data_IF_242102363939
#
_entry.id   IF_242102363939
#
_cell.length_a   1.000
_cell.length_b   1.000
_cell.length_c   1.000
_cell.angle_alpha   90.00
_cell.angle_beta   90.00
_cell.angle_gamma   90.00
#
_symmetry.space_group_name_H-M   'P 1'
#
loop_
_entity.id
_entity.type
_entity.pdbx_description
1 polymer ?
#
# COMPACT_ATOMS: atom_id res chain seq x y z
N UNK A 1 -5.30 -4.65 3.04
CA UNK A 1 -5.71 -5.17 2.01
C UNK A 1 -5.73 -6.79 2.05
N UNK A 2 -6.80 -7.35 1.75
CA UNK A 2 -7.35 -8.38 1.84
C UNK A 2 -6.60 -9.97 0.26
N UNK A 3 -5.59 -10.49 0.86
CA UNK A 3 -5.05 -11.30 -0.18
C UNK A 3 -5.48 -12.76 0.13
N UNK A 4 -5.79 -13.42 -1.27
CA UNK A 4 -5.73 -14.84 -1.73
C UNK A 4 -4.62 -15.67 -1.25
N UNK A 5 -4.60 -16.45 -0.10
CA UNK A 5 -3.51 -17.09 -0.73
C UNK A 5 -2.49 -18.42 -1.34
N UNK A 6 -3.91 -18.93 -1.57
CA UNK A 6 -3.71 -20.37 -2.67
C UNK A 6 -3.50 -19.45 -3.93
N UNK A 7 -3.86 -18.66 -4.40
CA UNK A 7 -3.83 -17.79 -5.74
C UNK A 7 -2.77 -16.44 -5.97
N UNK A 8 -2.13 -15.77 -4.65
CA UNK A 8 -1.24 -14.98 -4.61
C UNK A 8 -1.99 -13.37 -5.08
N UNK A 9 -3.38 -13.58 -5.08
CA UNK A 9 -3.71 -12.56 -5.69
C UNK A 9 -4.67 -11.70 -4.46
N UNK A 10 -5.00 -9.96 -4.97
CA UNK A 10 -5.31 -9.09 -3.77
C UNK A 10 -7.44 -9.79 -4.26
N UNK A 11 -7.42 -9.87 -3.09
CA UNK A 11 -9.04 -10.27 -3.46
C UNK A 11 -9.85 -9.08 -3.06
N UNK A 12 -9.53 -7.79 -2.11
CA UNK A 12 -9.54 -6.52 -1.69
C UNK A 12 -8.43 -5.80 -1.47
N UNK A 13 -8.82 -4.45 -2.11
CA UNK A 13 -8.15 -3.39 -2.47
C UNK A 13 -7.30 -3.18 -1.50
N UNK A 14 -6.43 -2.41 -1.92
CA UNK A 14 -5.51 -1.27 0.00
C UNK A 14 -6.74 0.18 0.63
N UNK A 15 -7.22 -0.51 1.14
CA UNK A 15 -7.84 0.82 2.38
C UNK A 15 -6.46 1.50 3.07
N UNK A 16 -6.62 3.07 3.04
CA UNK A 16 -5.03 3.78 3.43
C UNK A 16 -5.96 4.37 4.67
N UNK A 17 -5.76 4.42 5.10
CA UNK A 17 -6.15 5.29 6.76
C UNK A 17 -4.94 6.40 7.44
N UNK A 18 -5.07 7.58 7.29
CA UNK A 18 -4.47 8.60 7.63
C UNK A 18 -4.45 8.73 9.30
N UNK A 19 -4.08 8.58 10.09
CA UNK A 19 -3.58 9.48 11.57
C UNK A 19 -2.74 10.33 11.79
N UNK A 20 -2.63 11.91 11.86
CA UNK A 20 -2.16 13.06 12.63
C UNK A 20 -1.38 13.21 11.02
N UNK A 21 -1.49 12.80 10.05
CA UNK A 21 -0.53 13.00 8.53
C UNK A 21 -0.71 14.12 7.78
N UNK A 22 -2.47 13.90 7.39
CA UNK A 22 -3.44 14.63 6.69
C UNK A 22 -4.73 14.38 6.81
N UNK A 23 -5.13 15.77 6.51
CA UNK A 23 -6.42 16.07 7.32
C UNK A 23 -7.54 15.51 5.58
N UNK A 24 -8.14 14.35 5.91
CA UNK A 24 -8.73 13.57 4.64
C UNK A 24 -9.47 14.60 3.89
N UNK A 25 -9.81 15.50 4.19
CA UNK A 25 -11.01 16.23 3.24
C UNK A 25 -10.22 17.13 2.20
N UNK A 26 -8.80 17.82 2.79
CA UNK A 26 -7.97 18.20 1.81
C UNK A 26 -6.47 17.58 1.03
N UNK A 27 -7.32 16.20 1.20
CA UNK A 27 -6.23 15.40 0.79
C UNK A 27 -6.80 14.10 -0.11
N UNK A 28 -8.10 14.25 -0.54
CA UNK A 28 -8.38 13.20 -1.52
C UNK A 28 -7.92 12.36 -2.52
N UNK A 29 -7.26 13.64 -3.01
CA UNK A 29 -6.59 13.69 -4.53
C UNK A 29 -4.88 12.78 -4.21
N UNK A 30 -4.50 13.56 -3.16
CA UNK A 30 -3.08 12.27 -2.49
C UNK A 30 -3.29 10.69 -1.77
N UNK A 31 -4.52 10.13 -1.10
CA UNK A 31 -4.62 9.51 -0.73
C UNK A 31 -5.51 8.29 -2.17
N UNK A 32 -6.41 8.95 -2.98
CA UNK A 32 -6.05 8.12 -4.26
C UNK A 32 -4.93 7.46 -4.92
N UNK A 33 -4.01 8.64 -5.40
CA UNK A 33 -2.85 8.17 -5.61
C UNK A 33 -2.02 7.47 -4.93
N UNK A 34 -2.13 7.55 -3.88
CA UNK A 34 -1.30 6.60 -2.73
C UNK A 34 -2.04 5.32 -2.54
N UNK A 35 -3.31 5.12 -3.05
CA UNK A 35 -3.85 3.83 -3.38
C UNK A 35 -3.64 3.18 -4.80
N UNK A 36 -3.32 4.24 -5.81
CA UNK A 36 -2.70 3.86 -7.18
C UNK A 36 -1.29 3.01 -6.81
N UNK A 37 -0.65 3.73 -6.44
CA UNK A 37 1.08 3.33 -6.01
C UNK A 37 0.75 2.15 -4.96
N UNK A 38 -0.12 2.13 -4.48
CA UNK A 38 -0.04 0.08 -3.73
C UNK A 38 -0.59 -0.89 -4.56
N UNK A 39 -1.75 -0.19 -5.49
CA UNK A 39 -2.06 -0.81 -6.62
C UNK A 39 -0.50 -1.83 -8.02
N UNK A 40 -0.08 -0.41 -8.23
CA UNK A 40 0.86 -0.43 -9.02
C UNK A 40 2.22 -1.74 -8.76
N UNK A 41 2.86 -1.44 -7.23
CA UNK A 41 3.57 -2.28 -6.57
C UNK A 41 2.85 -3.30 -6.27
N UNK A 42 1.49 -4.02 -6.32
CA UNK A 42 1.26 -4.98 -6.38
C UNK A 42 1.28 -6.16 -7.46
N UNK A 43 1.29 -5.15 -8.75
CA UNK A 43 0.83 -5.55 -10.11
C UNK A 43 2.19 -6.28 -10.74
N UNK A 44 3.29 -5.93 -10.12
CA UNK A 44 4.51 -6.01 -10.23
C UNK A 44 4.72 -7.10 -10.01
N UNK A 45 3.86 -7.65 -8.91
CA UNK A 45 4.19 -9.56 -8.28
C UNK A 45 3.49 -10.19 -9.29
N UNK A 46 3.74 -11.27 -9.57
CA UNK A 46 3.15 -12.27 -10.32
C UNK A 46 1.87 -13.30 -9.71
N UNK A 47 1.21 -13.50 -10.26
CA UNK A 47 0.44 -14.71 -9.35
C UNK A 47 0.67 -15.75 -9.72
N UNK A 48 0.91 -16.88 -8.64
CA UNK A 48 1.19 -17.62 -8.56
C UNK A 48 3.05 -17.73 -8.31
N UNK A 49 3.80 -16.94 -8.08
CA UNK A 49 5.14 -17.20 -7.53
C UNK A 49 4.43 -17.01 -5.93
N UNK A 50 4.59 -18.06 -4.68
CA UNK A 50 4.82 -17.49 -3.49
C UNK A 50 5.65 -17.33 -3.23
N UNK A 51 5.18 -15.30 -2.70
CA UNK A 51 5.98 -14.55 -1.92
C UNK A 51 5.88 -14.10 -0.44
N UNK A 52 7.18 -13.77 -0.04
CA UNK A 52 6.88 -13.96 1.19
C UNK A 52 6.15 -12.57 1.57
N UNK A 53 4.85 -12.55 2.46
CA UNK A 53 4.39 -11.73 3.39
C UNK A 53 5.34 -10.08 3.62
N UNK A 54 6.51 -10.43 3.85
CA UNK A 54 7.76 -9.46 4.58
C UNK A 54 8.36 -8.71 3.61
N UNK A 55 8.37 -8.87 2.47
CA UNK A 55 8.38 -8.66 0.83
C UNK A 55 7.84 -7.66 0.38
N UNK A 56 6.05 -8.07 0.27
CA UNK A 56 5.09 -7.48 -0.12
C UNK A 56 5.03 -6.02 0.80
N UNK A 57 5.25 -6.11 2.06
CA UNK A 57 4.93 -5.09 3.38
C UNK A 57 6.21 -4.07 3.30
N UNK A 58 7.40 -4.79 2.77
CA UNK A 58 8.16 -4.10 2.69
C UNK A 58 8.36 -2.87 1.36
N UNK A 59 7.85 -3.79 0.00
CA UNK A 59 7.98 -2.76 -0.86
C UNK A 59 6.96 -2.00 -1.15
N UNK A 60 5.46 -1.99 -0.33
CA UNK A 60 4.55 -1.30 0.03
C UNK A 60 5.00 -0.07 0.73
N UNK A 61 5.53 -0.36 2.00
CA UNK A 61 6.21 0.91 2.91
C UNK A 61 7.34 1.38 1.96
N UNK A 62 8.23 0.59 1.35
CA UNK A 62 9.28 1.83 0.78
C UNK A 62 8.47 3.17 -0.52
N UNK A 63 7.76 2.27 -1.28
CA UNK A 63 6.84 3.42 -2.51
C UNK A 63 6.19 4.17 -1.78
N UNK A 64 5.35 4.03 -0.93
CA UNK A 64 4.92 4.50 -0.38
C UNK A 64 5.39 6.30 0.84
N UNK A 65 6.85 5.74 1.30
CA UNK A 65 7.27 6.68 1.85
C UNK A 65 8.12 7.37 0.87
N UNK A 66 8.43 6.98 -0.12
CA UNK A 66 9.49 7.85 -1.73
C UNK A 66 8.35 8.67 -1.93
N UNK A 67 6.81 8.29 -2.11
CA UNK A 67 5.64 9.37 -2.69
C UNK A 67 5.67 10.10 -1.76
N UNK A 68 5.22 9.95 -0.71
CA UNK A 68 4.44 11.01 0.32
C UNK A 68 6.12 11.77 0.72
N UNK A 69 7.26 11.50 0.44
CA UNK A 69 8.49 12.32 0.84
C UNK A 69 8.27 13.63 -0.28
N UNK A 70 8.61 12.94 -1.47
CA UNK A 70 8.58 13.47 -2.93
C UNK A 70 7.48 14.83 -2.84
N UNK A 71 6.02 14.43 -2.31
CA UNK A 71 4.95 15.42 -2.44
C UNK A 71 4.69 16.10 -1.28
N UNK A 72 5.44 16.00 -0.22
CA UNK A 72 4.98 16.40 1.39
C UNK A 72 6.38 16.83 1.70
N UNK A 73 6.96 16.45 1.83
CA UNK A 73 8.29 16.61 2.03
C UNK A 73 8.31 15.89 3.92
N UNK A 74 7.72 15.63 3.95
CA UNK A 74 7.11 14.83 5.41
C UNK A 74 7.79 13.17 5.12
N UNK A 75 7.57 12.57 6.60
CA UNK A 75 8.09 11.52 6.61
C UNK A 75 7.08 10.29 7.57
N UNK A 76 6.12 10.14 7.42
CA UNK A 76 4.91 9.39 8.22
C UNK A 76 5.55 8.12 8.64
N UNK A 77 4.67 7.75 9.75
CA UNK A 77 4.88 6.13 10.39
C UNK A 77 3.60 5.32 9.17
N UNK A 78 4.51 3.99 8.04
CA UNK A 78 3.49 3.72 7.12
C UNK A 78 3.58 2.41 8.05
N UNK A 79 2.39 1.53 8.50
CA UNK A 79 1.84 0.20 8.67
C UNK A 79 1.41 -0.36 7.89
N UNK A 80 1.70 -1.67 6.79
CA UNK A 80 1.41 -1.98 5.87
C UNK A 80 0.15 -3.13 6.78
N UNK A 81 -0.88 -3.99 6.54
CA UNK A 81 -1.43 -4.58 7.13
C UNK A 81 -2.36 -5.43 5.86
N UNK A 82 -1.99 -6.82 5.85
CA UNK A 82 -2.10 -7.81 5.08
C UNK A 82 -3.53 -8.92 6.23
N UNK A 83 -4.63 -9.06 5.39
CA UNK A 83 -5.27 -9.94 6.31
C UNK A 83 -5.76 -11.14 5.05
N UNK A 84 -5.18 -11.80 5.71
CA UNK A 84 -5.38 -13.54 4.77
C UNK A 84 -6.60 -14.53 4.88
N UNK A 85 -6.78 -14.76 4.00
CA UNK A 85 -8.43 -15.57 3.56
C UNK A 85 -8.31 -16.26 2.80
#
# INVERSE_FOLDING_TARGET
>A
MTLDKERGCVLSGPDIVSRGFVYVRDSEQLMEELKEKVQQVMDRYEPGKVMEWSVIKSGVRDALGKFIYERTRRRPMIIPIIMEV
#
